data_IF_933165066360
#
_entry.id   IF_933165066360
#
_cell.length_a   1.000
_cell.length_b   1.000
_cell.length_c   1.000
_cell.angle_alpha   90.00
_cell.angle_beta   90.00
_cell.angle_gamma   90.00
#
_symmetry.space_group_name_H-M   'P 1'
#
loop_
_entity.id
_entity.type
_entity.pdbx_description
1 polymer ?
#
# COMPACT_ATOMS: atom_id res chain seq x y z
N UNK A 1 17.17 15.26 -6.24
CA UNK A 1 17.04 13.39 -6.56
C UNK A 1 18.12 13.14 -7.65
N UNK A 2 18.56 12.43 -7.53
CA UNK A 2 19.47 11.54 -8.84
C UNK A 2 18.72 10.72 -9.09
N UNK A 3 18.60 10.57 -11.05
CA UNK A 3 17.92 10.25 -11.40
C UNK A 3 18.11 8.66 -11.21
N UNK A 4 18.36 7.84 -10.40
CA UNK A 4 18.24 6.18 -10.50
C UNK A 4 17.43 5.78 -8.81
N UNK A 5 17.24 7.16 -8.29
CA UNK A 5 16.36 6.66 -7.11
C UNK A 5 14.58 6.16 -7.21
N UNK A 6 14.61 6.57 -8.73
CA UNK A 6 12.95 6.31 -8.56
C UNK A 6 12.29 4.80 -8.74
N UNK A 7 13.12 3.99 -9.04
CA UNK A 7 12.66 2.63 -8.73
C UNK A 7 12.97 2.02 -7.12
N UNK A 8 13.83 2.42 -6.29
CA UNK A 8 13.01 2.40 -4.67
C UNK A 8 12.13 3.09 -4.54
N UNK A 9 11.67 4.03 -4.45
CA UNK A 9 10.54 4.65 -4.46
C UNK A 9 9.18 4.23 -4.82
N UNK A 10 9.64 3.59 -6.33
CA UNK A 10 8.19 2.78 -7.31
C UNK A 10 7.93 1.69 -6.20
N UNK A 11 9.49 0.97 -6.12
CA UNK A 11 9.11 -0.79 -5.10
C UNK A 11 8.62 -0.40 -3.99
N UNK A 12 8.81 0.58 -3.36
CA UNK A 12 7.99 0.99 -1.34
C UNK A 12 7.04 1.34 -1.85
N UNK A 13 6.05 1.82 -3.05
CA UNK A 13 4.84 2.04 -3.61
C UNK A 13 3.98 1.16 -3.50
N UNK A 14 4.67 -0.38 -4.72
CA UNK A 14 4.35 -1.38 -4.89
C UNK A 14 4.32 -2.05 -3.48
N UNK A 15 5.45 -3.07 -3.14
CA UNK A 15 4.76 -3.57 -1.42
C UNK A 15 4.13 -3.02 -0.77
N UNK A 16 4.07 -1.29 -0.15
CA UNK A 16 2.99 -1.03 0.83
C UNK A 16 1.82 -0.93 0.14
N UNK A 17 1.19 -0.99 -1.23
CA UNK A 17 -0.23 -0.76 -1.80
C UNK A 17 -0.32 -2.36 -1.59
N UNK A 18 0.32 -3.25 -2.03
CA UNK A 18 0.04 -4.64 -1.48
C UNK A 18 -0.48 -5.05 -0.39
N UNK A 19 0.59 -5.40 0.49
CA UNK A 19 0.42 -5.48 1.56
C UNK A 19 -0.58 -4.49 2.19
N UNK A 20 -0.87 -3.74 1.98
CA UNK A 20 -2.70 -3.07 2.49
C UNK A 20 -3.16 -3.78 1.90
N UNK A 21 -3.47 -3.85 0.97
CA UNK A 21 -4.46 -4.75 0.24
C UNK A 21 -4.86 -6.31 0.91
N UNK A 22 -3.59 -6.68 1.28
CA UNK A 22 -3.56 -7.93 1.97
C UNK A 22 -4.09 -8.21 3.67
N UNK A 23 -4.00 -6.76 3.85
CA UNK A 23 -4.30 -6.74 5.23
C UNK A 23 -5.84 -6.45 5.49
N UNK A 24 -6.13 -5.79 4.79
CA UNK A 24 -7.85 -5.54 4.70
C UNK A 24 -8.68 -6.64 4.25
N UNK A 25 -8.44 -7.36 2.55
CA UNK A 25 -8.24 -8.82 2.34
C UNK A 25 -8.31 -10.04 3.67
N UNK A 26 -7.55 -10.04 4.30
CA UNK A 26 -7.31 -10.87 5.29
C UNK A 26 -8.00 -10.07 6.45
N UNK A 27 -8.50 -9.47 6.94
CA UNK A 27 -9.24 -9.01 7.95
C UNK A 27 -11.01 -9.37 7.53
N UNK A 28 -11.32 -9.04 5.80
CA UNK A 28 -12.87 -9.69 5.56
C UNK A 28 -12.69 -10.92 5.42
N UNK A 29 -11.84 -11.78 5.05
CA UNK A 29 -11.66 -13.41 4.90
C UNK A 29 -11.78 -13.69 6.39
N UNK A 30 -11.42 -13.07 7.51
CA UNK A 30 -11.18 -13.87 8.65
C UNK A 30 -12.40 -13.18 9.66
N UNK A 31 -13.46 -12.41 9.15
CA UNK A 31 -14.81 -12.04 9.31
C UNK A 31 -15.88 -12.85 9.41
N UNK A 32 -15.48 -13.75 8.15
CA UNK A 32 -16.47 -15.11 8.02
C UNK A 32 -17.48 -14.76 7.06
N UNK A 33 -17.63 -13.54 6.49
CA UNK A 33 -19.06 -12.84 6.29
C UNK A 33 -19.24 -12.83 3.96
N UNK A 34 -17.57 -13.53 3.76
CA UNK A 34 -17.98 -13.88 2.42
C UNK A 34 -18.59 -15.67 2.48
N UNK A 35 -19.10 -15.70 1.33
CA UNK A 35 -19.55 -17.23 1.20
C UNK A 35 -18.68 -17.70 0.30
N UNK A 36 -18.48 -19.20 0.57
CA UNK A 36 -17.45 -19.62 -0.30
C UNK A 36 -16.94 -19.79 -1.48
N UNK A 37 -17.72 -19.46 -2.58
CA UNK A 37 -17.86 -18.83 -4.18
C UNK A 37 -16.95 -17.93 -3.79
N UNK A 38 -17.36 -16.32 -2.74
CA UNK A 38 -16.72 -15.50 -2.90
C UNK A 38 -15.50 -15.29 -2.10
N UNK A 39 -14.86 -16.05 -1.88
CA UNK A 39 -13.72 -16.49 -0.44
C UNK A 39 -12.87 -16.91 -2.16
N UNK A 40 -12.86 -17.91 -3.07
CA UNK A 40 -12.67 -18.34 -4.03
C UNK A 40 -12.47 -17.22 -4.95
N UNK A 41 -13.13 -16.36 -5.54
CA UNK A 41 -13.14 -15.43 -6.40
C UNK A 41 -12.26 -14.80 -5.90
N UNK A 42 -12.44 -14.21 -4.80
CA UNK A 42 -11.43 -13.33 -4.15
C UNK A 42 -9.78 -13.71 -4.15
N UNK A 43 -9.77 -15.35 -3.84
CA UNK A 43 -8.49 -15.97 -4.14
C UNK A 43 -7.80 -15.87 -5.39
N UNK A 44 -8.30 -15.73 -6.05
CA UNK A 44 -8.24 -16.08 -7.39
C UNK A 44 -7.62 -14.36 -8.16
N UNK A 45 -8.14 -13.58 -7.46
CA UNK A 45 -7.54 -12.19 -7.53
C UNK A 45 -5.88 -12.11 -7.33
N UNK A 46 -5.72 -12.40 -5.63
CA UNK A 46 -4.83 -11.98 -5.00
C UNK A 46 -3.02 -12.51 -6.05
N UNK A 47 -3.34 -12.99 -7.11
CA UNK A 47 -2.06 -13.23 -8.20
C UNK A 47 -1.28 -11.90 -8.34
N UNK A 48 -2.11 -10.70 -8.41
CA UNK A 48 -1.88 -9.00 -8.76
C UNK A 48 -1.41 -8.64 -7.67
N UNK A 49 -1.17 -8.69 -6.43
CA UNK A 49 -0.83 -8.78 -5.09
C UNK A 49 0.65 -9.24 -5.02
N UNK A 50 0.90 -10.39 -5.83
CA UNK A 50 2.10 -11.43 -5.85
C UNK A 50 3.45 -10.59 -7.00
N UNK A 51 2.38 -10.11 -8.20
CA UNK A 51 2.99 -9.41 -9.04
C UNK A 51 3.67 -7.89 -8.77
N UNK A 52 2.93 -7.23 -7.84
CA UNK A 52 3.39 -6.00 -7.52
C UNK A 52 4.47 -6.46 -5.96
N UNK A 53 4.31 -7.59 -5.44
CA UNK A 53 5.61 -7.51 -4.80
C UNK A 53 6.82 -8.06 -5.00
N UNK A 54 6.15 -9.10 -6.22
CA UNK A 54 7.77 -9.08 -6.98
C UNK A 54 8.67 -8.11 -7.79
N UNK A 55 7.16 -7.16 -8.46
CA UNK A 55 8.03 -6.36 -8.89
C UNK A 55 8.72 -5.20 -8.04
N UNK A 56 8.30 -5.59 -6.75
CA UNK A 56 8.64 -3.94 -6.01
C UNK A 56 10.20 -5.02 -5.67
N UNK A 57 10.11 -6.10 -5.25
CA UNK A 57 11.58 -6.36 -5.01
C UNK A 57 12.30 -6.73 -6.43
N UNK A 58 12.21 -6.94 -7.33
CA UNK A 58 13.01 -6.73 -8.44
C UNK A 58 13.60 -5.14 -8.67
N UNK A 59 12.81 -5.05 -8.80
CA UNK A 59 13.21 -2.75 -8.49
C UNK A 59 13.94 -2.72 -7.24
N UNK A 60 13.63 -2.78 -6.49
CA UNK A 60 14.66 -2.51 -5.46
C UNK A 60 16.06 -3.51 -5.40
N UNK A 61 16.30 -4.78 -5.83
CA UNK A 61 17.58 -5.44 -5.54
C UNK A 61 18.41 -5.26 -6.79
N UNK A 62 17.45 -4.91 -8.04
CA UNK A 62 18.27 -4.97 -9.45
C UNK A 62 18.99 -3.47 -9.13
N UNK A 63 18.55 -2.47 -8.63
CA UNK A 63 18.75 -1.09 -8.34
C UNK A 63 20.01 -1.25 -7.36
N UNK A 64 19.73 -1.86 -6.18
CA UNK A 64 21.02 -1.69 -5.02
C UNK A 64 22.23 -3.13 -5.48
N UNK A 65 22.22 -4.01 -6.04
CA UNK A 65 23.08 -4.45 -6.63
C UNK A 65 23.65 -3.49 -7.91
N UNK A 66 23.07 -2.85 -8.39
CA UNK A 66 23.47 -2.06 -9.84
C UNK A 66 24.27 -0.79 -8.93
N UNK A 67 24.35 -0.44 -7.89
CA UNK A 67 24.48 0.70 -7.30
C UNK A 67 26.08 0.03 -6.67
N UNK A 68 25.70 -0.87 -6.30
CA UNK A 68 26.85 -1.92 -5.21
C UNK A 68 28.16 -2.04 -5.89
N UNK A 69 28.44 -1.86 -7.04
CA UNK A 69 29.19 -2.44 -8.23
C UNK A 69 30.75 -2.80 -7.75
N UNK A 70 30.84 -2.05 -6.45
CA UNK A 70 32.41 -2.12 -6.09
C UNK A 70 32.77 -2.81 -4.56
N UNK A 71 31.50 -2.90 -3.99
CA UNK A 71 31.33 -3.95 -2.65
C UNK A 71 30.36 -4.87 -2.85
N UNK A 72 30.43 -5.87 -1.90
CA UNK A 72 29.43 -7.22 -1.85
C UNK A 72 28.14 -7.36 -0.88
N UNK A 73 27.27 -6.72 -1.96
CA UNK A 73 26.01 -6.22 -1.90
C UNK A 73 25.31 -7.07 -0.65
N UNK A 74 24.67 -6.69 0.03
CA UNK A 74 23.70 -7.51 1.38
C UNK A 74 22.52 -6.73 1.53
N UNK A 75 21.62 -7.92 1.69
CA UNK A 75 19.96 -7.35 1.33
C UNK A 75 19.97 -6.59 2.92
N UNK A 76 18.96 -5.48 2.26
CA UNK A 76 18.52 -4.80 3.47
C UNK A 76 17.52 -5.69 4.28
N UNK A 77 17.15 -5.17 5.68
CA UNK A 77 16.71 -5.41 6.62
C UNK A 77 14.98 -5.22 6.08
N UNK A 78 14.44 -3.86 5.27
CA UNK A 78 13.32 -3.98 4.73
C UNK A 78 13.25 -5.31 3.44
N UNK A 79 13.90 -5.42 2.92
CA UNK A 79 14.03 -6.18 1.45
C UNK A 79 13.58 -7.94 2.08
N UNK A 80 14.51 -8.26 3.26
CA UNK A 80 14.36 -9.10 4.08
C UNK A 80 12.56 -9.69 4.60
N UNK A 81 12.55 -8.50 5.03
CA UNK A 81 11.10 -8.92 5.83
C UNK A 81 9.55 -8.38 4.77
N UNK A 82 9.84 -8.31 3.62
CA UNK A 82 9.32 -8.09 2.27
C UNK A 82 9.46 -9.33 2.21
N UNK A 83 10.14 -9.86 1.46
CA UNK A 83 10.46 -11.30 1.13
C UNK A 83 9.98 -12.37 2.18
N UNK A 84 10.33 -12.19 3.46
CA UNK A 84 9.32 -13.14 4.47
C UNK A 84 8.13 -12.90 3.96
N UNK A 85 7.32 -11.25 4.16
CA UNK A 85 5.93 -11.78 4.09
C UNK A 85 5.41 -11.96 2.43
N UNK A 86 6.38 -12.42 1.44
CA UNK A 86 5.91 -12.62 0.66
C UNK A 86 5.92 -14.13 0.35
N UNK A 87 6.93 -15.05 1.43
CA UNK A 87 6.63 -15.84 1.25
C UNK A 87 5.36 -16.60 2.10
N UNK A 88 5.41 -16.25 3.38
CA UNK A 88 4.43 -16.67 4.05
C UNK A 88 3.02 -16.29 3.43
N UNK A 89 3.09 -14.97 2.67
CA UNK A 89 1.40 -15.07 1.59
C UNK A 89 1.31 -15.69 0.39
N UNK A 90 2.55 -16.50 -0.22
CA UNK A 90 1.92 -17.48 -0.88
C UNK A 90 2.13 -18.93 -0.69
N UNK A 91 2.64 -19.09 0.75
CA UNK A 91 2.36 -20.34 1.47
C UNK A 91 0.85 -20.40 1.88
N UNK A 92 0.44 -19.18 2.23
CA UNK A 92 -0.85 -19.10 2.49
C UNK A 92 -1.83 -19.41 1.86
N UNK A 93 -1.99 -18.69 0.53
CA UNK A 93 -2.35 -18.95 -0.95
C UNK A 93 -2.50 -19.87 -1.35
N UNK A 94 -1.32 -20.81 -1.24
CA UNK A 94 -1.41 -22.18 -1.54
C UNK A 94 -2.23 -23.20 -0.50
N UNK A 95 -2.05 -22.96 0.37
CA UNK A 95 -2.53 -23.78 1.27
C UNK A 95 -4.05 -23.72 1.36
N UNK A 96 -4.52 -22.61 1.09
CA UNK A 96 -5.68 -22.05 1.03
C UNK A 96 -6.42 -22.59 -0.39
N UNK A 97 -5.68 -22.41 -1.43
CA UNK A 97 -6.05 -23.27 -2.56
C UNK A 97 -6.15 -24.65 -2.92
N UNK A 98 -5.30 -24.96 -2.33
CA UNK A 98 -4.81 -26.39 -2.08
C UNK A 98 -6.05 -27.26 -1.01
N UNK A 99 -6.96 -26.11 -0.36
CA UNK A 99 -7.64 -26.90 1.05
C UNK A 99 -6.23 -27.77 1.29
N UNK A 100 -5.05 -27.52 1.75
CA UNK A 100 -4.57 -27.89 2.78
C UNK A 100 -3.87 -27.93 4.14
N UNK A 101 -4.21 -28.73 4.84
CA UNK A 101 -4.34 -28.50 6.50
C UNK A 101 -5.42 -28.50 7.32
N UNK A 102 -5.79 -28.34 8.13
CA UNK A 102 -6.96 -28.16 9.05
C UNK A 102 -7.01 -26.45 8.88
N UNK A 103 -8.71 -26.12 8.62
CA UNK A 103 -9.37 -24.62 8.88
C UNK A 103 -8.84 -23.82 9.56
N UNK A 104 -8.75 -24.35 10.92
CA UNK A 104 -7.68 -23.07 12.32
C UNK A 104 -6.61 -23.29 11.71
N UNK A 105 -5.82 -24.43 10.93
CA UNK A 105 -4.12 -23.76 10.58
C UNK A 105 -4.24 -22.97 9.74
N UNK A 106 -5.07 -22.75 8.42
CA UNK A 106 -5.18 -21.78 7.42
C UNK A 106 -5.57 -20.39 7.59
N UNK A 107 -6.19 -20.46 8.79
CA UNK A 107 -6.80 -18.99 9.62
C UNK A 107 -5.47 -18.80 10.38
N UNK A 108 -4.67 -19.87 11.07
CA UNK A 108 -4.20 -18.75 11.96
C UNK A 108 -2.69 -18.58 10.89
N UNK A 109 -2.19 -19.34 10.21
CA UNK A 109 -1.21 -18.67 9.14
C UNK A 109 -1.75 -17.26 8.49
N UNK A 110 -2.84 -17.10 8.10
CA UNK A 110 -3.52 -15.93 7.61
C UNK A 110 -3.13 -14.34 8.78
N UNK A 111 -3.26 -14.92 10.00
CA UNK A 111 -3.42 -14.50 10.58
C UNK A 111 -1.48 -13.66 11.13
N UNK A 112 -0.93 -14.98 10.50
CA UNK A 112 0.89 -14.65 11.02
C UNK A 112 1.18 -13.82 10.02
N UNK A 113 0.59 -13.93 8.40
CA UNK A 113 1.11 -13.01 7.72
C UNK A 113 0.42 -11.84 7.84
N UNK A 114 -0.35 -11.61 8.33
CA UNK A 114 -1.13 -10.11 8.76
C UNK A 114 -0.32 -9.53 9.98
N UNK A 115 0.15 -10.12 10.63
CA UNK A 115 0.74 -9.55 11.70
C UNK A 115 2.46 -9.57 11.03
N UNK A 116 2.91 -9.90 10.66
CA UNK A 116 4.08 -9.76 9.75
C UNK A 116 3.92 -8.65 8.94
N UNK A 117 2.68 -8.45 8.06
CA UNK A 117 2.88 -7.30 7.11
C UNK A 117 2.74 -6.00 8.05
N UNK A 118 1.57 -5.92 9.21
CA UNK A 118 1.59 -4.95 10.17
C UNK A 118 2.87 -4.48 10.69
N UNK A 119 3.84 -5.39 11.34
CA UNK A 119 5.13 -5.22 11.61
C UNK A 119 5.91 -4.86 10.78
N UNK A 120 6.15 -4.77 9.18
CA UNK A 120 6.58 -3.86 8.35
C UNK A 120 5.91 -2.66 8.40
N UNK A 121 4.86 -2.03 8.44
CA UNK A 121 4.70 -0.68 9.04
C UNK A 121 4.64 -0.08 9.66
N UNK A 122 4.90 -0.95 11.34
CA UNK A 122 5.39 -0.03 12.18
C UNK A 122 6.98 -0.17 12.36
N UNK A 123 7.29 -1.25 11.70
CA UNK A 123 9.03 -0.83 11.39
C UNK A 123 9.52 0.16 10.34
N UNK A 124 8.78 0.43 9.79
CA UNK A 124 8.81 1.68 8.29
C UNK A 124 8.73 3.20 9.32
N UNK A 125 7.38 2.89 9.99
CA UNK A 125 7.03 4.43 10.74
C UNK A 125 8.45 4.68 12.01
N UNK A 126 9.32 3.76 12.03
CA UNK A 126 10.43 4.08 13.31
C UNK A 126 11.33 4.14 12.23
N UNK A 127 11.38 4.27 10.97
CA UNK A 127 12.67 4.11 10.48
C UNK A 127 13.68 3.26 9.92
N UNK A 128 12.71 1.85 10.43
CA UNK A 128 14.15 1.11 10.19
C UNK A 128 13.45 -0.04 8.69
N UNK A 129 13.03 0.64 7.60
CA UNK A 129 13.09 0.37 6.62
C UNK A 129 11.46 0.72 6.20
N UNK A 130 11.56 1.08 4.76
CA UNK A 130 10.67 0.53 3.51
C UNK A 130 11.06 2.30 2.57
N UNK A 131 11.09 3.55 2.99
CA UNK A 131 11.03 4.75 2.73
C UNK A 131 12.51 5.17 2.85
N UNK A 132 13.30 5.26 1.58
CA UNK A 132 14.24 5.92 1.85
C UNK A 132 14.50 7.34 2.09
N UNK A 133 15.59 7.19 2.91
CA UNK A 133 16.07 8.95 3.30
C UNK A 133 15.94 9.94 3.54
N UNK A 134 14.27 9.50 4.55
CA UNK A 134 14.13 11.06 5.23
C UNK A 134 14.01 10.85 7.04
N UNK A 135 14.54 11.58 7.34
CA UNK A 135 14.31 11.56 8.85
C UNK A 135 13.24 11.94 9.69
N UNK A 136 12.13 13.10 8.77
CA UNK A 136 11.27 13.65 9.12
C UNK A 136 10.08 12.28 9.27
N UNK A 137 9.81 12.39 10.73
CA UNK A 137 8.52 11.29 10.85
C UNK A 137 7.34 11.54 10.26
N UNK A 138 7.30 12.91 10.05
CA UNK A 138 5.85 13.33 8.86
C UNK A 138 5.83 12.94 7.73
N UNK A 139 6.82 12.77 7.00
CA UNK A 139 7.07 12.97 5.95
C UNK A 139 7.00 10.85 5.50
N UNK A 140 7.24 10.11 6.57
CA UNK A 140 7.50 9.14 6.69
C UNK A 140 5.90 8.65 6.92
N UNK A 141 5.44 9.25 8.01
CA UNK A 141 3.57 8.90 8.10
C UNK A 141 2.93 9.41 7.12
N UNK A 142 3.27 10.12 6.56
CA UNK A 142 2.54 10.86 5.26
C UNK A 142 2.21 10.00 3.79
N UNK A 143 3.59 9.22 4.05
CA UNK A 143 3.70 8.21 3.03
C UNK A 143 3.20 6.90 3.18
N UNK A 144 2.99 6.76 4.46
CA UNK A 144 2.49 5.15 5.17
C UNK A 144 0.88 5.45 5.31
N UNK A 145 0.34 6.36 5.55
CA UNK A 145 -1.17 6.57 5.20
C UNK A 145 -1.59 6.80 3.41
N UNK A 146 -1.15 7.16 2.80
CA UNK A 146 -0.96 7.52 1.40
C UNK A 146 -1.00 6.04 0.87
N UNK A 147 0.00 5.15 0.93
CA UNK A 147 0.27 3.96 0.63
C UNK A 147 -0.79 2.80 0.90
N UNK A 148 -1.15 2.81 2.48
CA UNK A 148 -2.35 2.21 3.42
C UNK A 148 -3.99 2.69 2.41
N UNK A 149 -4.12 3.74 2.75
CA UNK A 149 -5.04 4.23 1.70
C UNK A 149 -5.24 3.27 -0.31
N UNK A 150 -4.27 3.50 -0.43
CA UNK A 150 -3.79 2.59 -2.05
C UNK A 150 -4.48 1.10 -1.50
N UNK A 151 -3.91 0.57 -0.68
CA UNK A 151 -4.01 -0.62 -0.18
C UNK A 151 -5.63 -0.84 -0.07
N UNK A 152 -6.18 0.17 1.02
CA UNK A 152 -7.86 -0.48 1.13
C UNK A 152 -8.59 -0.12 -0.09
N UNK A 153 -8.48 0.59 -1.00
CA UNK A 153 -8.69 0.92 -2.16
C UNK A 153 -8.30 -0.13 -3.22
N UNK A 154 -7.29 -0.92 -3.18
CA UNK A 154 -7.03 -2.26 -4.07
C UNK A 154 -8.11 -3.33 -3.21
N UNK A 155 -8.08 -3.27 -2.24
CA UNK A 155 -8.71 -4.26 -1.32
C UNK A 155 -10.03 -4.42 -2.09
N UNK A 156 -10.48 -3.20 -1.82
CA UNK A 156 -12.25 -2.89 -2.44
C UNK A 156 -12.47 -3.26 -3.98
N UNK A 157 -11.39 -2.59 -4.34
CA UNK A 157 -10.88 -3.22 -6.06
C UNK A 157 -11.30 -4.70 -6.18
N UNK A 158 -10.22 -5.59 -5.23
CA UNK A 158 -10.49 -6.96 -5.62
C UNK A 158 -11.68 -7.33 -5.04
N UNK A 159 -12.24 -6.90 -3.88
CA UNK A 159 -13.51 -7.61 -3.30
C UNK A 159 -14.38 -7.30 -4.56
N UNK A 160 -15.04 -6.22 -5.12
CA UNK A 160 -15.74 -5.96 -6.10
C UNK A 160 -15.37 -6.60 -7.58
N UNK A 161 -14.01 -6.68 -8.00
CA UNK A 161 -13.85 -8.20 -8.97
C UNK A 161 -14.27 -9.60 -8.44
N UNK A 162 -14.26 -10.24 -7.46
CA UNK A 162 -14.93 -10.78 -6.84
C UNK A 162 -16.23 -11.27 -6.38
N UNK A 163 -16.90 -10.44 -6.93
CA UNK A 163 -18.58 -10.11 -6.99
C UNK A 163 -19.17 -10.41 -5.20
N UNK A 164 -18.58 -9.63 -4.47
CA UNK A 164 -18.63 -9.77 -3.19
C UNK A 164 -20.42 -9.25 -2.94
N UNK A 165 -21.14 -9.74 -1.91
CA UNK A 165 -22.52 -9.69 -2.08
C UNK A 165 -22.58 -8.64 -0.53
N UNK A 166 -21.33 -8.43 0.18
CA UNK A 166 -21.89 -8.01 1.71
C UNK A 166 -21.68 -6.33 1.30
N UNK A 167 -23.01 -5.83 1.53
CA UNK A 167 -22.81 -4.47 0.80
C UNK A 167 -22.94 -3.32 2.61
N UNK A 168 -22.23 -3.65 2.94
CA UNK A 168 -21.57 -2.83 4.18
C UNK A 168 -20.42 -2.40 4.41
N UNK A 169 -19.91 -3.69 3.46
CA UNK A 169 -18.07 -3.56 2.83
C UNK A 169 -17.87 -2.43 2.33
N UNK A 170 -19.06 -1.83 1.22
CA UNK A 170 -18.98 -0.52 0.09
C UNK A 170 -19.00 0.57 0.53
N UNK A 171 -19.79 0.34 2.33
CA UNK A 171 -20.14 1.54 2.99
C UNK A 171 -18.52 1.94 3.75
N UNK A 172 -18.24 0.46 4.60
CA UNK A 172 -17.28 0.81 5.65
C UNK A 172 -15.98 1.36 4.80
N UNK A 173 -15.49 0.44 3.76
CA UNK A 173 -14.27 0.30 3.31
C UNK A 173 -13.63 2.14 2.85
N UNK A 174 -14.68 2.59 2.08
CA UNK A 174 -14.46 4.20 1.59
C UNK A 174 -14.36 4.77 3.16
N UNK A 175 -15.03 4.76 4.08
CA UNK A 175 -14.81 5.73 5.67
C UNK A 175 -13.48 5.12 6.38
N UNK A 176 -13.02 3.88 6.08
CA UNK A 176 -11.82 3.59 6.35
C UNK A 176 -10.60 4.43 5.83
N UNK A 177 -10.83 4.19 4.42
CA UNK A 177 -10.01 4.86 3.58
C UNK A 177 -9.85 6.61 3.88
N UNK A 178 -10.86 6.77 4.03
CA UNK A 178 -10.90 8.74 4.60
C UNK A 178 -10.42 8.15 5.94
N UNK A 179 -10.59 8.02 6.79
CA UNK A 179 -9.77 7.83 8.05
C UNK A 179 -8.37 8.07 8.12
N UNK A 180 -7.99 6.74 7.62
CA UNK A 180 -6.65 6.96 7.00
C UNK A 180 -5.98 8.41 6.38
N UNK A 181 -6.50 8.84 5.54
CA UNK A 181 -6.03 9.93 4.88
C UNK A 181 -6.48 10.62 5.49
N UNK A 182 -7.07 10.88 6.83
CA UNK A 182 -7.10 12.03 7.54
C UNK A 182 -6.12 11.82 8.57
N UNK A 183 -5.39 10.75 9.11
CA UNK A 183 -4.63 10.97 9.50
C UNK A 183 -3.17 11.20 8.69
N UNK A 184 -2.93 10.74 7.43
CA UNK A 184 -2.19 11.22 6.71
C UNK A 184 -1.94 12.92 6.73
N UNK A 185 -2.95 13.26 6.15
CA UNK A 185 -3.04 14.77 6.17
C UNK A 185 -2.89 15.85 7.30
N UNK A 186 -3.13 14.75 8.74
CA UNK A 186 -2.56 15.02 10.01
C UNK A 186 -0.92 15.64 9.94
N UNK A 187 -0.18 14.38 9.17
CA UNK A 187 1.11 14.26 9.04
C UNK A 187 1.51 15.25 7.86
N UNK A 188 1.26 15.63 6.81
CA UNK A 188 1.39 16.07 5.49
C UNK A 188 1.37 17.80 5.76
N UNK A 189 0.38 18.16 6.45
CA UNK A 189 0.18 19.61 6.71
C UNK A 189 1.15 20.28 7.38
N UNK A 190 1.83 19.95 8.89
CA UNK A 190 2.98 20.22 9.62
C UNK A 190 4.23 20.20 8.22
N UNK A 191 4.63 18.91 7.65
CA UNK A 191 5.03 18.97 6.55
C UNK A 191 5.59 19.98 5.74
N UNK A 192 4.66 20.34 5.36
CA UNK A 192 4.42 21.08 4.32
C UNK A 192 4.70 22.30 4.60
N UNK A 193 4.61 22.84 6.00
CA UNK A 193 5.09 23.94 6.63
C UNK A 193 6.82 24.26 6.45
N UNK A 194 7.28 22.94 6.72
CA UNK A 194 8.75 23.05 6.40
C UNK A 194 9.25 22.93 5.32
N UNK A 195 8.45 22.04 4.40
CA UNK A 195 9.21 22.39 3.24
C UNK A 195 8.50 23.66 2.61
N UNK A 196 7.82 24.69 2.98
CA UNK A 196 8.13 26.41 2.58
C UNK A 196 8.45 26.82 3.04
N UNK A 197 9.31 26.68 4.28
CA UNK A 197 10.58 27.37 4.73
C UNK A 197 12.23 27.26 4.27
N UNK A 198 11.72 25.61 3.90
CA UNK A 198 13.26 25.41 3.07
C UNK A 198 12.92 26.13 1.53
N UNK A 199 12.13 25.94 1.00
CA UNK A 199 11.78 26.66 -0.27
C UNK A 199 12.34 28.13 -0.29
N UNK A 200 12.08 29.08 1.02
CA UNK A 200 12.26 30.56 1.35
C UNK A 200 14.10 30.28 1.39
N UNK A 201 14.21 29.23 2.27
CA UNK A 201 15.81 29.31 2.04
C UNK A 201 16.85 28.64 1.78
N UNK A 202 16.94 27.93 1.14
CA UNK A 202 17.05 26.99 0.17
C UNK A 202 16.76 26.69 -1.65
N UNK A 203 15.62 27.43 -1.87
CA UNK A 203 15.19 27.58 -3.26
C UNK A 203 14.79 26.42 -3.64
N UNK A 204 14.68 25.19 -2.74
CA UNK A 204 14.18 23.97 -3.39
C UNK A 204 12.95 23.53 -3.42
N UNK A 205 12.30 23.83 -4.82
CA UNK A 205 10.75 23.81 -5.19
C UNK A 205 10.07 22.21 -5.22
N UNK A 206 10.89 21.27 -5.39
CA UNK A 206 10.79 20.32 -5.71
C UNK A 206 9.98 19.13 -4.68
N UNK A 207 10.49 19.56 -3.70
CA UNK A 207 10.00 18.77 -2.24
C UNK A 207 8.22 18.85 -2.22
N UNK A 208 8.32 20.49 -1.82
CA UNK A 208 7.42 20.94 -1.56
C UNK A 208 6.04 21.13 -2.75
N UNK A 209 6.47 21.52 -3.99
CA UNK A 209 5.45 20.76 -5.37
C UNK A 209 5.03 19.32 -4.95
N UNK A 210 5.81 18.54 -5.08
CA UNK A 210 5.25 17.04 -4.96
C UNK A 210 4.70 16.45 -4.26
N UNK A 211 4.85 16.89 -3.09
CA UNK A 211 3.83 16.79 -1.70
C UNK A 211 2.84 17.34 -2.25
N UNK A 212 2.58 18.98 -2.57
CA UNK A 212 1.25 19.22 -2.39
C UNK A 212 0.84 18.83 -3.82
N UNK A 213 0.99 18.58 -4.55
CA UNK A 213 0.72 17.60 -5.97
C UNK A 213 -0.07 16.15 -5.25
N UNK A 214 0.86 15.67 -4.32
CA UNK A 214 0.31 13.92 -3.42
C UNK A 214 -1.17 14.68 -3.20
N UNK A 215 -0.85 15.58 -1.89
CA UNK A 215 -2.13 15.64 -1.27
C UNK A 215 -3.61 16.17 -1.99
N UNK A 216 -3.37 16.82 -2.97
CA UNK A 216 -4.28 16.94 -4.10
C UNK A 216 -4.90 15.72 -5.15
N UNK A 217 -3.47 14.48 -4.92
CA UNK A 217 -4.36 13.67 -6.22
C UNK A 217 -5.04 12.45 -4.97
N UNK A 218 -4.30 12.48 -3.89
CA UNK A 218 -4.88 11.90 -2.51
C UNK A 218 -6.37 12.17 -2.63
N UNK A 219 -7.07 13.37 -2.01
CA UNK A 219 -7.94 13.91 -1.89
C UNK A 219 -8.84 13.71 -3.23
N UNK A 220 -8.42 13.89 -4.64
CA UNK A 220 -8.97 13.28 -5.81
C UNK A 220 -9.93 12.12 -5.94
N UNK A 221 -8.61 11.39 -5.15
CA UNK A 221 -8.78 9.47 -5.27
C UNK A 221 -9.51 9.35 -4.19
N UNK A 222 -9.76 10.00 -3.35
CA UNK A 222 -10.76 9.97 -2.54
C UNK A 222 -12.46 10.05 -2.80
N UNK A 223 -12.06 11.74 -3.05
CA UNK A 223 -13.42 11.53 -3.77
C UNK A 223 -14.11 11.19 -4.80
N UNK A 224 -13.11 10.64 -6.06
CA UNK A 224 -13.65 9.08 -7.10
C UNK A 224 -14.01 7.99 -6.38
N UNK A 225 -13.03 7.68 -5.18
CA UNK A 225 -13.59 6.55 -4.84
C UNK A 225 -14.84 6.94 -3.90
N UNK A 226 -15.44 7.77 -3.17
CA UNK A 226 -16.44 7.92 -2.38
C UNK A 226 -17.53 8.42 -3.35
N UNK A 227 -17.15 8.38 -4.36
CA UNK A 227 -18.34 8.70 -5.49
C UNK A 227 -19.97 7.50 -5.83
N UNK A 228 -19.44 6.43 -5.32
CA UNK A 228 -20.52 5.32 -5.63
C UNK A 228 -21.80 5.44 -4.09
N UNK A 229 -20.75 6.05 -3.30
CA UNK A 229 -21.51 6.16 -1.85
C UNK A 229 -22.48 7.64 -1.55
N UNK A 230 -21.87 8.44 -2.55
CA UNK A 230 -22.35 10.08 -2.65
C UNK A 230 -23.87 10.01 -3.47
N UNK A 231 -23.68 8.76 -4.47
CA UNK A 231 -24.49 8.86 -5.61
C UNK A 231 -25.29 7.68 -5.67
N UNK A 232 -25.32 7.16 -4.46
CA UNK A 232 -26.02 5.50 -4.01
C UNK A 232 -25.96 4.76 -5.01
N UNK A 233 -25.05 4.44 -5.78
CA UNK A 233 -24.76 3.56 -6.71
C UNK A 233 -23.51 2.77 -6.50
N UNK A 234 -23.87 1.30 -7.33
CA UNK A 234 -23.12 0.55 -7.03
C UNK A 234 -21.93 1.08 -7.44
N UNK A 235 -20.36 0.50 -6.69
CA UNK A 235 -19.21 0.90 -6.82
C UNK A 235 -18.84 -0.05 -8.21
N UNK A 236 -18.68 0.77 -9.12
CA UNK A 236 -17.82 -0.18 -10.56
C UNK A 236 -16.48 0.11 -10.66
N UNK A 237 -16.12 -1.23 -11.42
CA UNK A 237 -14.81 -1.27 -11.03
C UNK A 237 -13.47 -0.21 -11.87
N UNK A 238 -14.58 0.55 -12.88
CA UNK A 238 -13.96 1.35 -13.07
C UNK A 238 -13.19 2.85 -13.18
N UNK A 239 -14.78 3.08 -12.13
CA UNK A 239 -14.60 4.01 -10.98
C UNK A 239 -13.34 3.92 -9.75
N UNK A 240 -13.14 2.71 -9.53
CA UNK A 240 -11.87 2.07 -8.20
C UNK A 240 -10.65 2.08 -9.06
N UNK A 241 -10.77 1.31 -9.98
CA UNK A 241 -9.55 1.66 -11.06
C UNK A 241 -9.02 2.91 -11.28
N UNK A 242 -9.65 3.64 -11.72
CA UNK A 242 -8.96 5.32 -11.65
C UNK A 242 -8.83 5.93 -10.48
N UNK A 243 -9.42 5.48 -9.12
CA UNK A 243 -9.24 6.16 -8.09
C UNK A 243 -8.14 5.71 -7.89
N UNK A 244 -7.58 4.34 -7.95
CA UNK A 244 -6.54 3.86 -7.92
C UNK A 244 -5.32 4.71 -8.69
N UNK A 245 -5.70 4.61 -10.02
CA UNK A 245 -4.67 4.97 -10.74
C UNK A 245 -3.83 6.26 -9.60
N UNK A 246 -5.17 7.46 -9.15
CA UNK A 246 -4.82 8.31 -8.54
C UNK A 246 -3.94 8.42 -7.79
N UNK A 247 -4.43 7.26 -6.98
CA UNK A 247 -3.92 7.19 -5.46
C UNK A 247 -2.29 7.24 -5.46
N UNK A 248 -1.80 5.86 -6.19
CA UNK A 248 -0.82 5.22 -6.98
C UNK A 248 0.08 6.65 -7.38
N UNK A 249 0.00 7.63 -8.36
CA UNK A 249 0.67 8.52 -8.51
C UNK A 249 1.06 9.81 -7.49
N UNK A 250 -0.04 9.51 -6.31
CA UNK A 250 0.18 10.34 -5.05
C UNK A 250 0.99 9.90 -4.36
N UNK A 251 0.94 8.48 -4.17
CA UNK A 251 1.84 7.70 -4.00
C UNK A 251 3.54 8.26 -3.61
N UNK A 252 3.97 7.50 -5.50
CA UNK A 252 4.78 8.01 -6.08
C UNK A 252 5.25 10.01 -5.47
N UNK A 253 4.51 10.08 -5.84
CA UNK A 253 4.94 11.72 -5.36
C UNK A 253 5.49 12.18 -4.16
N UNK A 254 5.13 11.31 -3.24
CA UNK A 254 5.33 12.12 -1.85
C UNK A 254 6.53 11.02 -1.75
N UNK A 255 6.88 9.76 -2.20
CA UNK A 255 8.09 9.41 -1.92
C UNK A 255 8.85 10.37 -3.11
N UNK A 256 8.82 10.58 -4.03
CA UNK A 256 10.18 11.93 -4.59
C UNK A 256 10.04 13.22 -4.10
N UNK A 257 9.11 13.51 -2.82
CA UNK A 257 9.18 14.49 -2.12
C UNK A 257 9.74 14.62 -0.77
N UNK A 258 10.55 13.05 -0.64
CA UNK A 258 11.07 12.46 0.54
C UNK A 258 12.68 12.54 0.37
#
# INVERSE_FOLDING_TARGET
MAWFEWPLILSSVLAGVAIGAFLINGAVILSGKLCFGQSDRLHRTMPVLWLMIFLSMFFRETTLILAAAETAYQPSLAAILVFTFFALALIYWFAEKALWGSDRLRRSLLVLVMLVGAGIFLLAFQGHGFVMQNDSRLAVGYFLAVVLCGGTLLAHTMLIRAEHKVEPLNRILPYVGLAIAVVGLLAALPQLTILAEELELMGEVMPFVTQLMSVGLLLGALGVWFMPALTRSKPVAGVMTFALGLNAVAAYLVGTGI
#
